data_IF_536321070560
#
_entry.id   IF_536321070560
#
_cell.length_a   1.000
_cell.length_b   1.000
_cell.length_c   1.000
_cell.angle_alpha   90.00
_cell.angle_beta   90.00
_cell.angle_gamma   90.00
#
_symmetry.space_group_name_H-M   'P 1'
#
loop_
_entity.id
_entity.type
_entity.pdbx_description
1 polymer ?
#
# COMPACT_ATOMS: atom_id res chain seq x y z
N UNK A 1 9.53 -7.06 15.10
CA UNK A 1 10.30 -7.95 13.76
C UNK A 1 10.07 -9.20 15.11
N UNK A 2 10.08 -9.90 14.04
CA UNK A 2 10.32 -12.08 14.38
C UNK A 2 10.73 -12.18 13.53
N UNK A 3 12.11 -12.84 13.90
CA UNK A 3 13.08 -14.18 13.34
C UNK A 3 13.40 -15.23 13.86
N UNK A 4 12.36 -15.89 12.66
CA UNK A 4 12.52 -17.40 13.01
C UNK A 4 13.35 -18.35 12.27
N UNK A 5 14.13 -18.65 13.28
CA UNK A 5 15.35 -19.85 12.38
C UNK A 5 14.51 -20.78 12.24
N UNK A 6 14.54 -21.61 10.89
CA UNK A 6 13.93 -22.88 10.87
C UNK A 6 14.61 -24.19 10.37
N UNK A 7 15.65 -23.63 10.63
CA UNK A 7 16.85 -24.92 10.96
C UNK A 7 17.10 -25.48 12.14
N UNK A 8 17.82 -26.41 11.69
CA UNK A 8 18.25 -27.48 13.25
C UNK A 8 19.53 -26.50 14.06
N UNK A 9 20.02 -25.75 13.65
CA UNK A 9 21.41 -25.17 14.01
C UNK A 9 21.16 -23.51 14.19
N UNK A 10 22.34 -23.68 15.43
CA UNK A 10 22.10 -21.95 15.61
C UNK A 10 23.14 -20.92 14.74
N UNK A 11 22.17 -20.10 14.85
CA UNK A 11 22.54 -18.97 13.84
C UNK A 11 23.88 -17.90 14.71
N UNK A 12 24.98 -17.82 14.17
CA UNK A 12 25.91 -16.82 15.38
C UNK A 12 26.05 -15.61 14.42
N UNK A 13 26.54 -14.10 15.18
CA UNK A 13 26.77 -13.65 14.74
C UNK A 13 25.52 -12.58 13.74
N UNK A 14 24.70 -12.87 14.52
CA UNK A 14 23.13 -12.42 13.87
C UNK A 14 22.95 -11.28 14.16
N UNK A 15 23.10 -10.16 13.10
CA UNK A 15 23.54 -8.54 13.42
C UNK A 15 22.43 -7.61 12.62
N UNK A 16 20.73 -8.22 13.08
CA UNK A 16 19.93 -6.80 12.29
C UNK A 16 20.04 -5.73 12.47
N UNK A 17 20.46 -4.94 11.05
CA UNK A 17 20.60 -3.86 10.99
C UNK A 17 19.60 -3.02 10.43
N UNK A 18 19.16 -1.81 11.42
CA UNK A 18 17.91 -0.76 10.57
C UNK A 18 18.83 0.16 9.57
N UNK A 19 19.02 0.37 8.47
CA UNK A 19 19.72 1.59 7.81
C UNK A 19 18.54 2.55 7.67
N UNK A 20 18.61 3.89 7.42
CA UNK A 20 18.12 4.66 7.20
C UNK A 20 19.10 6.13 6.31
N UNK A 21 18.38 6.14 5.01
CA UNK A 21 18.82 7.18 4.36
C UNK A 21 18.95 8.54 5.38
N UNK A 22 20.40 8.96 4.86
CA UNK A 22 20.76 10.11 5.85
C UNK A 22 19.64 11.50 5.39
N UNK A 23 18.94 11.71 4.33
CA UNK A 23 17.89 12.58 3.98
C UNK A 23 16.59 12.09 4.76
N UNK A 24 16.34 10.93 5.46
CA UNK A 24 15.21 10.49 6.27
C UNK A 24 15.27 10.18 7.78
N UNK A 25 16.55 9.97 8.19
CA UNK A 25 16.97 10.32 9.42
C UNK A 25 16.41 11.66 9.97
N UNK A 26 16.48 13.05 9.57
CA UNK A 26 16.01 14.12 10.26
C UNK A 26 14.58 14.01 10.14
N UNK A 27 13.96 13.30 9.26
CA UNK A 27 12.27 13.13 9.10
C UNK A 27 11.96 11.35 10.16
N UNK A 28 12.57 11.35 10.18
CA UNK A 28 12.10 9.70 10.60
C UNK A 28 13.60 8.91 11.38
N UNK A 29 12.91 8.73 12.70
CA UNK A 29 13.65 8.37 14.14
C UNK A 29 13.30 6.99 14.24
N UNK A 30 14.28 5.84 13.90
CA UNK A 30 14.39 4.46 14.49
C UNK A 30 15.19 4.09 15.22
N UNK A 31 14.88 3.50 16.37
CA UNK A 31 14.98 2.90 17.77
C UNK A 31 15.00 1.90 17.74
N UNK A 32 15.99 0.74 17.88
CA UNK A 32 15.94 -0.40 18.48
C UNK A 32 17.00 -0.36 19.88
N UNK A 33 16.36 -1.90 20.15
CA UNK A 33 17.28 -2.42 21.33
C UNK A 33 18.36 -3.68 20.88
N UNK A 34 19.78 -3.40 21.30
CA UNK A 34 20.55 -4.77 20.63
C UNK A 34 20.28 -6.06 21.58
N UNK A 35 19.88 -7.03 20.28
CA UNK A 35 19.46 -8.19 20.58
C UNK A 35 20.42 -9.11 20.66
N UNK A 36 20.36 -10.35 21.32
CA UNK A 36 21.50 -11.20 21.16
C UNK A 36 21.99 -11.87 19.81
N UNK A 37 23.37 -11.85 19.83
CA UNK A 37 23.95 -12.45 18.38
C UNK A 37 23.65 -13.80 18.02
N UNK A 38 22.98 -14.70 18.93
CA UNK A 38 22.54 -16.17 18.86
C UNK A 38 21.11 -16.72 18.62
N UNK A 39 20.50 -17.72 17.91
CA UNK A 39 19.18 -18.07 17.45
C UNK A 39 19.27 -18.99 17.18
N UNK A 40 18.58 -19.59 18.15
CA UNK A 40 18.78 -21.44 18.59
C UNK A 40 18.25 -21.94 16.90
N UNK A 41 17.91 -23.33 16.78
CA UNK A 41 17.27 -23.88 15.68
C UNK A 41 16.28 -24.31 16.23
N UNK A 42 15.45 -23.74 14.94
CA UNK A 42 13.92 -23.46 15.73
C UNK A 42 13.09 -22.87 16.78
N UNK A 43 13.68 -21.70 16.73
CA UNK A 43 13.73 -20.78 17.81
C UNK A 43 12.94 -19.50 17.03
N UNK A 44 12.17 -18.75 18.23
CA UNK A 44 12.00 -17.26 17.63
C UNK A 44 12.30 -15.70 18.04
N UNK A 45 12.95 -15.16 17.89
CA UNK A 45 13.88 -14.15 18.13
C UNK A 45 12.28 -12.77 18.09
N UNK A 46 12.23 -11.63 19.06
CA UNK A 46 11.98 -10.61 18.44
C UNK A 46 12.78 -9.80 18.96
N UNK A 47 12.74 -8.31 18.06
CA UNK A 47 12.91 -6.64 18.00
C UNK A 47 11.88 -6.13 18.19
N UNK A 48 11.77 -5.19 19.33
CA UNK A 48 11.26 -4.07 19.33
C UNK A 48 11.83 -3.36 18.10
N UNK A 49 11.16 -2.13 17.23
CA UNK A 49 11.50 -0.83 16.93
C UNK A 49 10.65 0.00 17.12
N UNK A 50 11.10 1.09 17.83
CA UNK A 50 10.40 2.59 18.46
C UNK A 50 10.38 3.12 16.62
N UNK A 51 9.60 3.72 16.23
CA UNK A 51 9.21 4.68 15.17
C UNK A 51 8.79 5.89 15.50
N UNK A 52 9.35 6.73 15.15
CA UNK A 52 9.23 8.23 15.60
C UNK A 52 8.94 9.27 14.40
N UNK A 53 8.35 9.57 13.46
CA UNK A 53 7.94 10.44 12.86
C UNK A 53 8.20 11.71 12.80
N UNK A 54 9.40 13.00 12.55
CA UNK A 54 9.24 14.15 12.91
C UNK A 54 8.68 15.01 11.79
N UNK A 55 8.88 14.95 10.62
CA UNK A 55 8.58 15.18 9.86
C UNK A 55 8.21 14.94 8.53
N UNK A 56 8.00 15.15 7.09
CA UNK A 56 7.50 14.92 5.94
C UNK A 56 8.95 13.84 4.95
N UNK A 57 8.23 12.82 4.55
CA UNK A 57 9.15 12.44 4.20
C UNK A 57 8.98 11.45 2.89
N UNK A 58 9.79 11.03 1.76
CA UNK A 58 9.34 10.39 0.46
C UNK A 58 10.21 9.18 0.34
N UNK A 59 11.18 9.08 0.82
CA UNK A 59 12.20 7.69 0.08
C UNK A 59 11.17 6.58 0.05
N UNK A 60 11.95 5.36 -0.54
CA UNK A 60 11.23 4.11 -0.37
C UNK A 60 12.43 3.33 -0.35
N UNK A 61 13.47 3.39 0.15
CA UNK A 61 14.54 2.43 0.41
C UNK A 61 15.20 2.33 1.42
N UNK A 62 14.84 1.34 1.84
CA UNK A 62 15.79 0.82 3.39
C UNK A 62 16.00 -0.88 3.18
N UNK A 63 16.76 -1.97 2.93
CA UNK A 63 16.86 -3.35 2.28
C UNK A 63 15.87 -4.36 3.72
N UNK A 64 15.13 -5.13 3.68
CA UNK A 64 13.90 -5.02 4.20
C UNK A 64 13.32 -3.94 4.22
N UNK A 65 11.83 -3.75 2.96
CA UNK A 65 11.11 -3.31 3.40
C UNK A 65 10.17 -3.88 4.13
N UNK A 66 9.94 -3.25 5.40
CA UNK A 66 9.41 -3.28 6.15
C UNK A 66 7.99 -3.02 5.11
N UNK A 67 6.95 -4.25 6.10
CA UNK A 67 5.64 -3.26 4.81
C UNK A 67 4.58 -2.24 5.34
N UNK A 68 5.30 -1.12 5.29
CA UNK A 68 4.69 -0.26 6.39
C UNK A 68 4.31 0.95 4.84
N UNK A 69 3.42 0.19 3.98
CA UNK A 69 2.72 0.91 2.72
C UNK A 69 2.09 2.23 2.91
N UNK A 70 1.70 3.41 2.88
CA UNK A 70 0.52 4.24 3.07
C UNK A 70 -0.60 3.93 3.03
N UNK A 71 -1.17 2.76 1.79
CA UNK A 71 -2.29 1.97 1.89
C UNK A 71 -2.97 1.31 3.02
N UNK A 72 -2.11 0.97 4.21
CA UNK A 72 -2.42 0.69 5.30
C UNK A 72 -2.72 1.54 6.35
N UNK A 73 -3.11 2.67 6.37
CA UNK A 73 -3.74 3.75 6.92
C UNK A 73 -5.10 4.07 6.14
N UNK A 74 -5.88 3.11 5.09
CA UNK A 74 -7.46 3.20 4.48
C UNK A 74 -7.86 3.20 5.59
N UNK A 75 -9.27 3.90 5.99
CA UNK A 75 -10.52 3.41 5.95
C UNK A 75 -11.30 3.25 5.23
N UNK A 76 -11.92 2.15 5.25
CA UNK A 76 -13.12 1.76 4.14
C UNK A 76 -13.85 2.59 4.17
N UNK A 77 -14.51 2.95 2.97
CA UNK A 77 -16.04 4.05 2.75
C UNK A 77 -16.84 4.05 2.07
N UNK A 78 -17.95 2.86 2.63
CA UNK A 78 -19.01 2.66 1.78
C UNK A 78 -19.99 3.99 1.47
N UNK A 79 -20.28 4.01 0.14
CA UNK A 79 -21.29 4.53 -0.32
C UNK A 79 -22.09 4.37 -1.33
N UNK A 80 -23.19 5.21 -1.56
CA UNK A 80 -24.30 4.99 -2.74
C UNK A 80 -23.30 5.09 -4.48
N UNK A 81 -23.64 4.57 -5.23
CA UNK A 81 -23.13 4.65 -6.89
C UNK A 81 -23.37 6.27 -7.21
N UNK A 82 -24.78 6.59 -6.86
CA UNK A 82 -24.82 8.46 -7.18
C UNK A 82 -23.67 9.29 -6.48
N UNK A 83 -23.22 8.85 -5.19
CA UNK A 83 -22.48 9.64 -4.46
C UNK A 83 -20.82 9.77 -5.19
N UNK A 84 -20.52 8.35 -5.30
CA UNK A 84 -19.51 8.18 -6.08
C UNK A 84 -19.32 8.40 -7.16
N UNK A 85 -20.36 8.75 -8.27
CA UNK A 85 -20.15 9.46 -9.37
C UNK A 85 -20.29 10.85 -9.33
N UNK A 86 -20.65 11.35 -8.54
CA UNK A 86 -20.63 12.82 -8.20
C UNK A 86 -19.21 13.73 -7.44
N UNK A 87 -19.01 12.64 -6.32
CA UNK A 87 -17.39 12.55 -6.25
C UNK A 87 -16.62 12.28 -6.87
N UNK A 88 -16.36 11.51 -8.19
CA UNK A 88 -15.56 11.55 -9.06
C UNK A 88 -15.51 11.93 -10.16
N UNK A 89 -16.48 13.02 -10.14
CA UNK A 89 -16.78 14.14 -11.17
C UNK A 89 -16.20 15.23 -10.70
N UNK A 90 -16.18 15.59 -9.03
CA UNK A 90 -16.01 16.50 -8.70
C UNK A 90 -14.13 16.66 -8.60
N UNK A 91 -13.56 15.81 -8.14
CA UNK A 91 -11.99 15.16 -8.43
C UNK A 91 -11.64 15.52 -9.64
N UNK A 92 -12.05 16.74 -10.83
CA UNK A 92 -11.73 16.96 -11.72
C UNK A 92 -10.34 17.61 -11.96
N UNK A 93 -9.71 17.96 -11.16
CA UNK A 93 -8.11 18.69 -11.62
C UNK A 93 -7.34 17.78 -11.82
N UNK A 94 -6.75 17.91 -13.34
CA UNK A 94 -5.90 16.57 -13.73
C UNK A 94 -4.60 16.34 -12.80
N UNK A 95 -4.27 17.00 -11.69
CA UNK A 95 -2.98 16.45 -11.68
C UNK A 95 -3.50 15.27 -10.24
N UNK A 96 -5.12 15.24 -9.89
CA UNK A 96 -5.54 14.35 -8.56
C UNK A 96 -6.07 13.10 -9.21
N UNK A 97 -5.84 13.03 -10.69
CA UNK A 97 -6.31 11.75 -10.96
C UNK A 97 -4.63 11.28 -11.76
N UNK A 98 -4.55 9.83 -11.66
CA UNK A 98 -3.83 9.55 -12.08
C UNK A 98 -3.86 8.06 -12.81
N UNK A 99 -3.51 8.07 -13.80
CA UNK A 99 -3.95 6.45 -14.71
C UNK A 99 -2.62 5.40 -14.79
N UNK A 100 -2.74 4.70 -14.83
CA UNK A 100 -1.42 3.13 -15.13
C UNK A 100 -2.40 2.40 -16.19
N UNK A 101 -1.70 1.70 -17.10
CA UNK A 101 -1.72 1.03 -18.05
C UNK A 101 -0.72 0.23 -17.80
N UNK A 102 -1.19 -0.88 -17.19
CA UNK A 102 0.09 -2.10 -17.38
C UNK A 102 -0.31 -3.30 -17.89
N UNK A 103 0.53 -3.88 -18.23
CA UNK A 103 0.04 -5.28 -18.33
C UNK A 103 0.17 -6.18 -17.13
N UNK A 104 -1.22 -7.18 -17.31
CA UNK A 104 -0.95 -8.15 -16.01
C UNK A 104 0.39 -9.15 -15.83
N UNK A 105 0.57 -9.06 -13.90
CA UNK A 105 1.75 -10.07 -14.12
C UNK A 105 1.16 -11.15 -13.50
N UNK A 106 -0.16 -11.49 -13.17
CA UNK A 106 -0.77 -12.16 -12.53
C UNK A 106 -2.10 -12.59 -13.54
N UNK A 107 -2.85 -13.69 -13.27
CA UNK A 107 -4.40 -14.09 -14.04
C UNK A 107 -4.85 -13.63 -13.54
N UNK A 108 -5.80 -12.77 -14.41
CA UNK A 108 -6.83 -11.94 -14.48
C UNK A 108 -8.08 -12.83 -13.56
N UNK A 109 -8.01 -13.31 -12.48
CA UNK A 109 -8.90 -13.80 -11.49
C UNK A 109 -9.80 -12.85 -10.86
N UNK A 110 -11.21 -12.92 -11.05
CA UNK A 110 -11.98 -11.97 -10.58
C UNK A 110 -11.87 -12.00 -8.44
N UNK A 111 -12.03 -12.85 -8.18
CA UNK A 111 -11.90 -13.03 -6.54
C UNK A 111 -10.66 -12.75 -6.01
N UNK A 112 -9.49 -13.41 -6.87
CA UNK A 112 -8.05 -12.69 -6.25
C UNK A 112 -8.32 -11.24 -6.53
N UNK A 113 -8.21 -10.69 -7.57
CA UNK A 113 -8.48 -9.03 -7.54
C UNK A 113 -9.47 -8.71 -6.66
N UNK A 114 -10.50 -8.73 -6.65
CA UNK A 114 -11.31 -8.39 -5.39
C UNK A 114 -10.76 -8.39 -4.15
N UNK A 115 -10.61 -9.59 -3.74
CA UNK A 115 -9.38 -9.63 -2.47
C UNK A 115 -8.19 -8.91 -2.81
N UNK A 116 -7.60 -8.78 -3.55
CA UNK A 116 -6.48 -7.32 -3.75
C UNK A 116 -6.74 -6.31 -3.20
N UNK A 117 -7.53 -5.60 -3.50
CA UNK A 117 -8.23 -4.47 -3.69
C UNK A 117 -8.42 -4.58 -2.24
N UNK A 118 -9.58 -5.35 -1.77
CA UNK A 118 -10.04 -4.93 -0.43
C UNK A 118 -8.67 -4.32 0.49
N UNK A 119 -7.65 -5.84 0.17
CA UNK A 119 -6.61 -6.00 1.39
C UNK A 119 -5.68 -5.05 1.07
N UNK A 120 -5.44 -4.46 -0.28
CA UNK A 120 -4.98 -2.44 -0.20
C UNK A 120 -5.62 -1.80 0.71
N UNK A 121 -7.14 -1.93 1.53
CA UNK A 121 -7.27 -1.29 2.06
C UNK A 121 -8.99 -0.32 1.78
N UNK A 122 -9.28 -0.39 0.73
CA UNK A 122 -10.11 0.40 -0.31
C UNK A 122 -11.64 -0.92 0.06
N UNK A 123 -12.64 -0.23 0.25
CA UNK A 123 -14.06 -1.01 0.19
C UNK A 123 -14.59 -0.74 -1.71
N UNK A 124 -14.40 -2.23 -1.96
CA UNK A 124 -15.28 -2.19 -3.50
C UNK A 124 -16.86 -2.10 -3.30
N UNK A 125 -17.59 -1.05 -4.37
CA UNK A 125 -18.49 -0.43 -4.40
C UNK A 125 -18.95 -1.57 -5.72
N UNK A 126 -20.41 -1.81 -5.41
CA UNK A 126 -21.05 -2.78 -6.97
C UNK A 126 -21.90 -1.83 -7.26
N UNK A 127 -22.44 -1.95 -8.33
CA UNK A 127 -23.36 -0.93 -9.54
C UNK A 127 -22.48 0.29 -9.68
N UNK A 128 -21.72 0.41 -9.68
CA UNK A 128 -21.02 1.75 -9.89
C UNK A 128 -20.81 1.92 -11.01
N UNK A 129 -20.05 1.42 -11.94
CA UNK A 129 -19.69 1.24 -13.48
C UNK A 129 -20.63 0.42 -14.30
N UNK A 130 -21.08 1.09 -15.11
CA UNK A 130 -21.75 -0.16 -16.02
C UNK A 130 -21.51 -1.17 -17.09
N UNK A 131 -20.25 -1.44 -16.77
CA UNK A 131 -19.08 -2.49 -17.16
C UNK A 131 -19.39 -3.51 -16.04
N UNK A 132 -19.86 -4.87 -15.59
CA UNK A 132 -19.36 -5.46 -14.53
C UNK A 132 -18.27 -6.15 -14.08
N UNK A 133 -17.33 -6.36 -15.67
CA UNK A 133 -16.15 -6.32 -15.38
C UNK A 133 -15.29 -5.67 -14.64
N UNK A 134 -15.76 -4.17 -14.18
CA UNK A 134 -14.44 -3.06 -14.05
C UNK A 134 -14.70 -3.43 -12.32
N UNK A 135 -13.63 -2.88 -11.48
CA UNK A 135 -13.68 -2.69 -10.03
C UNK A 135 -13.99 -1.46 -9.95
N UNK A 136 -14.95 -0.65 -8.70
CA UNK A 136 -14.77 0.56 -8.45
C UNK A 136 -14.89 0.44 -6.84
N UNK A 137 -13.92 1.50 -6.09
CA UNK A 137 -13.24 1.39 -4.56
C UNK A 137 -13.55 2.96 -4.35
N UNK A 138 -13.57 2.58 -2.84
CA UNK A 138 -13.81 4.42 -2.20
C UNK A 138 -12.82 3.75 -0.88
N UNK A 139 -12.20 4.75 -0.15
CA UNK A 139 -11.84 4.55 1.16
C UNK A 139 -10.86 6.01 1.50
N UNK A 140 -11.06 6.83 2.61
CA UNK A 140 -10.24 7.37 3.24
C UNK A 140 -8.55 6.91 3.60
N UNK A 141 -8.01 8.10 3.59
CA UNK A 141 -6.53 7.59 4.13
C UNK A 141 -6.09 8.46 5.35
N UNK A 142 -6.07 8.41 6.35
CA UNK A 142 -5.80 9.38 7.86
C UNK A 142 -4.45 9.01 7.54
N UNK A 143 -4.25 10.33 8.16
CA UNK A 143 -3.20 11.24 8.77
C UNK A 143 -3.35 12.10 9.32
N UNK A 144 -2.34 12.51 10.65
CA UNK A 144 -2.89 12.90 12.03
C UNK A 144 -2.90 14.92 11.59
N UNK A 145 -2.65 15.56 10.77
CA UNK A 145 -3.22 16.77 9.90
C UNK A 145 -4.03 16.52 9.46
N UNK A 146 -4.79 15.31 8.28
CA UNK A 146 -5.30 15.69 6.76
C UNK A 146 -6.23 14.12 6.64
N UNK A 147 -7.25 14.18 6.30
CA UNK A 147 -7.92 12.98 5.22
C UNK A 147 -7.88 13.40 4.03
N UNK A 148 -8.04 12.09 3.15
CA UNK A 148 -7.61 11.82 1.97
C UNK A 148 -8.69 11.31 1.63
N UNK A 149 -9.75 11.75 0.97
CA UNK A 149 -10.63 10.75 0.73
C UNK A 149 -10.04 10.19 -0.91
N UNK A 150 -10.31 9.10 -1.52
CA UNK A 150 -9.51 7.95 -2.37
C UNK A 150 -10.45 7.57 -3.28
N UNK A 151 -10.89 7.51 -4.77
CA UNK A 151 -11.95 6.57 -5.19
C UNK A 151 -10.13 6.03 -6.54
N UNK A 152 -11.04 4.44 -6.77
CA UNK A 152 -10.21 3.67 -7.21
C UNK A 152 -11.14 3.18 -8.53
N UNK A 153 -10.77 2.96 -9.67
CA UNK A 153 -11.44 2.37 -11.31
C UNK A 153 -10.16 1.19 -11.32
N UNK A 154 -10.30 0.14 -11.46
CA UNK A 154 -9.50 -0.99 -12.02
C UNK A 154 -10.47 -1.29 -13.23
N UNK A 155 -9.90 -1.77 -14.65
CA UNK A 155 -10.53 -2.03 -15.50
C UNK A 155 -9.67 -3.14 -16.25
N UNK A 156 -10.63 -4.08 -16.03
CA UNK A 156 -9.04 -5.16 -17.02
C UNK A 156 -9.88 -5.56 -18.74
N UNK A 157 -8.75 -5.74 -19.16
CA UNK A 157 -9.08 -6.17 -20.46
C UNK A 157 -8.43 -7.85 -20.30
N UNK A 158 -9.10 -8.25 -20.26
CA UNK A 158 -8.79 -10.07 -20.78
C UNK A 158 -8.42 -10.50 -21.73
N UNK A 159 -8.74 -9.69 -23.16
CA UNK A 159 -8.39 -10.19 -24.52
C UNK A 159 -6.26 -9.80 -24.82
N UNK A 160 -6.08 -8.42 -23.58
CA UNK A 160 -5.22 -7.98 -23.92
C UNK A 160 -4.20 -8.13 -22.93
N UNK A 161 -4.89 -8.92 -22.14
CA UNK A 161 -4.05 -8.82 -20.59
C UNK A 161 -3.52 -7.96 -19.98
N UNK A 162 -4.34 -6.81 -20.25
CA UNK A 162 -3.25 -5.37 -19.81
C UNK A 162 -4.81 -5.02 -18.61
N UNK A 163 -4.68 -4.11 -17.99
CA UNK A 163 -4.98 -3.08 -16.47
C UNK A 163 -5.08 -2.00 -16.92
N UNK A 164 -6.21 -1.30 -17.15
CA UNK A 164 -6.42 0.24 -16.41
C UNK A 164 -6.13 0.93 -14.77
N UNK A 165 -5.71 0.96 -14.00
CA UNK A 165 -5.66 1.55 -12.83
C UNK A 165 -6.13 3.06 -13.26
N UNK A 166 -7.16 3.37 -12.39
CA UNK A 166 -7.40 4.62 -12.16
C UNK A 166 -7.34 5.26 -10.75
N UNK A 167 -6.85 6.43 -10.10
CA UNK A 167 -6.87 6.86 -9.13
C UNK A 167 -7.08 8.17 -9.08
N UNK A 168 -7.79 8.85 -8.14
CA UNK A 168 -8.64 9.96 -7.59
C UNK A 168 -8.46 10.53 -6.68
N UNK A 169 -8.09 11.41 -5.91
CA UNK A 169 -7.91 11.55 -4.67
C UNK A 169 -7.56 13.09 -4.71
N UNK A 170 -8.09 13.83 -3.01
CA UNK A 170 -8.34 15.08 -2.91
C UNK A 170 -6.86 15.53 -2.33
N UNK A 171 -5.56 14.83 -2.57
CA UNK A 171 -4.38 15.19 -2.74
C UNK A 171 -2.98 14.61 -3.95
N UNK A 172 -3.03 15.44 -4.75
CA UNK A 172 -2.04 15.03 -6.26
C UNK A 172 -0.98 13.95 -6.16
N UNK A 173 -0.23 14.44 -5.10
CA UNK A 173 0.72 13.52 -4.22
C UNK A 173 0.48 11.89 -3.81
N UNK A 174 -1.04 12.07 -3.87
CA UNK A 174 -1.16 10.37 -2.81
C UNK A 174 -1.73 9.57 -4.10
N UNK A 175 -2.27 11.04 -5.47
CA UNK A 175 -3.16 9.31 -6.34
C UNK A 175 -1.59 8.91 -7.04
N UNK A 176 -0.50 9.36 -7.34
CA UNK A 176 0.56 8.97 -8.34
C UNK A 176 1.04 7.50 -7.21
N UNK A 177 1.24 8.30 -5.71
CA UNK A 177 1.82 6.88 -4.85
C UNK A 177 1.36 5.55 -4.62
N UNK A 178 0.00 6.13 -4.35
CA UNK A 178 -0.83 5.02 -4.44
C UNK A 178 -1.44 3.98 -5.75
N UNK A 179 -1.07 4.49 -6.65
CA UNK A 179 -1.66 4.37 -8.37
C UNK A 179 -0.37 3.22 -8.54
N UNK A 180 0.95 3.82 -8.41
CA UNK A 180 2.21 2.87 -7.92
C UNK A 180 1.99 1.57 -7.29
N UNK A 181 1.70 1.99 -6.21
CA UNK A 181 1.41 0.84 -4.99
C UNK A 181 0.46 -0.39 -5.47
N UNK A 182 -0.59 -0.24 -6.23
CA UNK A 182 -1.79 -0.94 -6.34
C UNK A 182 -1.14 -1.56 -7.86
N UNK A 183 -0.96 -0.91 -8.49
CA UNK A 183 -0.25 -1.47 -10.37
C UNK A 183 0.61 -2.81 -9.53
N UNK A 184 1.60 -3.00 -8.94
CA UNK A 184 2.41 -4.04 -8.43
C UNK A 184 2.01 -5.10 -7.88
N UNK A 185 0.82 -4.87 -7.68
CA UNK A 185 -0.14 -5.86 -7.43
C UNK A 185 -0.84 -6.70 -8.29
N UNK A 186 -0.78 -5.63 -10.01
CA UNK A 186 -1.81 -7.42 -10.57
C UNK A 186 -1.06 -7.81 -11.65
#
# INVERSE_FOLDING_TARGET
LFYGNKTSTQFLNFTPTLICADNLQTNLNLQTRPMDPTVDGGSKMEQAVNIECRSDFTEKNVSVKLPFTRNKFFQPTEMASQNFVQCWKQLSNPHQEVQNISKAEHPMDIEITKAKIIGFGSVLLEDVDLNPANFMGAGIIHSKPTQTDCLLGLEPNLQTQMYRLTLHTSKDTMSQRLCELLSEQF
#
